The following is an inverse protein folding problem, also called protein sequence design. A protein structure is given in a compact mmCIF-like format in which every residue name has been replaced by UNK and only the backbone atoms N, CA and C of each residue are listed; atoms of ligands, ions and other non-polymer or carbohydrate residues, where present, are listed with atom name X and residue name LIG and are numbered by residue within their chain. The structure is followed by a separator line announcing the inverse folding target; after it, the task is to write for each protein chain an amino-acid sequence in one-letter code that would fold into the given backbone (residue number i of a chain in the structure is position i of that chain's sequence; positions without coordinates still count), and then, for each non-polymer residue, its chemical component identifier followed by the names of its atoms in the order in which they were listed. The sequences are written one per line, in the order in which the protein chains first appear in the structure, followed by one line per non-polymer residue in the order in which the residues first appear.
data_IF_976964557333
#
_entry.id   IF_976964557333
#
_cell.length_a   1.000
_cell.length_b   1.000
_cell.length_c   1.000
_cell.angle_alpha   90.00
_cell.angle_beta   90.00
_cell.angle_gamma   90.00
#
_symmetry.space_group_name_H-M   'P 1'
#
loop_
_entity.id
_entity.type
_entity.pdbx_description
1 polymer ?
#
# COMPACT_ATOMS: atom_id res chain seq x y z
N UNK A 1 9.44 -9.26 -4.85
CA UNK A 1 8.04 -9.99 -5.35
C UNK A 1 7.94 -11.38 -4.37
N UNK A 2 8.70 -12.09 -3.56
CA UNK A 2 8.94 -13.76 -3.27
C UNK A 2 8.44 -13.00 -1.91
N UNK A 3 8.63 -12.32 -1.19
CA UNK A 3 8.44 -11.83 0.09
C UNK A 3 6.86 -11.27 0.11
N UNK A 4 6.43 -10.52 -1.06
CA UNK A 4 5.13 -10.33 -0.85
C UNK A 4 4.30 -11.71 -1.17
N UNK A 5 4.70 -12.32 -2.47
CA UNK A 5 4.09 -13.59 -2.50
C UNK A 5 3.75 -14.48 -1.75
N UNK A 6 4.98 -14.57 -0.66
CA UNK A 6 4.61 -15.32 0.85
C UNK A 6 3.88 -14.57 1.64
N UNK A 7 3.80 -13.64 1.64
CA UNK A 7 2.82 -12.57 2.80
C UNK A 7 1.68 -12.77 2.17
N UNK A 8 1.08 -12.80 1.07
CA UNK A 8 -0.49 -13.06 0.60
C UNK A 8 -0.43 -14.33 1.10
N UNK A 9 0.05 -15.46 0.32
CA UNK A 9 -0.35 -16.94 0.70
C UNK A 9 -0.35 -17.02 2.08
N UNK A 10 0.25 -16.50 2.86
CA UNK A 10 0.33 -16.42 4.77
C UNK A 10 -1.24 -16.12 5.04
N UNK A 11 -1.21 -14.63 4.19
CA UNK A 11 -2.72 -13.75 5.02
C UNK A 11 -3.80 -14.59 4.80
N UNK A 12 -3.93 -15.36 3.20
CA UNK A 12 -4.89 -16.14 2.82
C UNK A 12 -5.22 -17.21 3.46
N UNK A 13 -4.29 -18.18 4.22
CA UNK A 13 -4.16 -18.94 5.13
C UNK A 13 -5.12 -18.78 6.39
N UNK A 14 -5.17 -17.93 6.67
CA UNK A 14 -5.13 -17.10 8.63
C UNK A 14 -6.59 -16.83 7.69
N UNK A 15 -7.22 -15.94 6.80
CA UNK A 15 -8.44 -15.66 6.79
C UNK A 15 -9.06 -16.54 5.99
N UNK A 16 -8.97 -17.75 5.23
CA UNK A 16 -9.43 -18.48 5.26
C UNK A 16 -9.97 -19.74 6.37
N UNK A 17 -8.60 -19.83 7.25
CA UNK A 17 -9.04 -20.22 8.49
C UNK A 17 -9.90 -19.67 9.41
N UNK A 18 -9.92 -17.95 9.69
CA UNK A 18 -10.77 -17.50 10.24
C UNK A 18 -12.12 -17.56 9.72
N UNK A 19 -12.31 -17.36 8.71
CA UNK A 19 -14.16 -17.29 7.61
C UNK A 19 -15.12 -19.15 8.00
N UNK A 20 -13.65 -20.05 8.46
CA UNK A 20 -14.23 -21.04 8.57
C UNK A 20 -14.28 -21.76 9.96
N UNK A 21 -13.94 -21.24 10.55
CA UNK A 21 -13.80 -21.48 12.39
C UNK A 21 -14.87 -20.64 12.85
N UNK A 22 -14.85 -19.48 12.44
CA UNK A 22 -15.56 -18.20 12.76
C UNK A 22 -16.76 -17.59 11.82
N UNK A 23 -17.85 -18.33 11.63
CA UNK A 23 -18.84 -17.91 10.12
C UNK A 23 -19.29 -17.02 10.43
N UNK A 24 -19.26 -16.17 11.73
CA UNK A 24 -20.63 -15.04 11.78
C UNK A 24 -19.47 -13.60 12.11
N UNK A 25 -18.00 -14.23 12.06
CA UNK A 25 -17.09 -12.41 12.46
C UNK A 25 -17.25 -12.15 10.80
N UNK A 26 -16.96 -10.79 11.04
CA UNK A 26 -16.38 -9.87 9.70
C UNK A 26 -14.70 -9.50 9.98
N UNK A 27 -14.09 -9.47 9.33
CA UNK A 27 -12.31 -9.32 8.65
C UNK A 27 -12.11 -7.73 8.40
N UNK A 28 -11.43 -7.53 9.03
CA UNK A 28 -10.64 -6.02 8.82
C UNK A 28 -9.38 -6.24 8.54
N UNK A 29 -8.71 -5.57 7.53
CA UNK A 29 -7.49 -5.48 7.77
C UNK A 29 -6.43 -4.69 7.61
N UNK A 30 -5.12 -4.26 8.24
CA UNK A 30 -4.57 -3.46 8.64
C UNK A 30 -3.31 -3.95 7.98
N UNK A 31 -2.84 -2.59 7.27
CA UNK A 31 -1.37 -3.25 6.57
C UNK A 31 -0.31 -1.66 6.50
N UNK A 32 0.94 -1.95 6.75
CA UNK A 32 2.26 -0.62 6.71
C UNK A 32 2.99 -1.63 5.18
N UNK A 33 3.22 -0.76 4.15
CA UNK A 33 4.52 -0.72 3.80
C UNK A 33 4.22 -1.87 3.07
N UNK A 34 5.03 -3.34 2.67
CA UNK A 34 4.69 -4.43 2.20
C UNK A 34 3.52 -4.86 2.91
N UNK A 35 2.77 -5.00 4.11
CA UNK A 35 1.62 -5.52 4.16
C UNK A 35 0.26 -5.11 3.87
N UNK A 36 0.47 -3.48 3.70
CA UNK A 36 -0.39 -2.71 2.55
C UNK A 36 -0.19 -3.38 1.35
N UNK A 37 0.47 -3.71 0.68
CA UNK A 37 0.55 -4.39 -0.72
C UNK A 37 -0.13 -5.83 -0.34
N UNK A 38 0.01 -6.96 0.30
CA UNK A 38 -0.73 -7.67 0.48
C UNK A 38 -2.24 -7.39 1.04
N UNK A 39 -2.33 -6.77 1.75
CA UNK A 39 -3.75 -6.47 2.16
C UNK A 39 -4.42 -5.49 1.07
N UNK A 40 -3.84 -5.13 0.18
CA UNK A 40 -4.14 -4.37 -0.90
C UNK A 40 -4.62 -5.30 -1.82
N UNK A 41 -3.65 -6.37 -2.17
CA UNK A 41 -3.76 -7.64 -3.35
C UNK A 41 -5.00 -8.13 -2.74
N UNK A 42 -5.37 -8.48 -1.62
CA UNK A 42 -6.38 -9.10 -0.84
C UNK A 42 -7.35 -8.49 -1.32
N UNK A 43 -7.94 -7.14 -1.08
CA UNK A 43 -8.99 -6.17 -1.19
C UNK A 43 -9.34 -6.13 -1.96
N UNK A 44 -8.91 -6.28 -3.71
CA UNK A 44 -8.37 -5.76 -4.57
C UNK A 44 -9.47 -7.55 -5.40
N UNK A 45 -9.16 -8.85 -4.78
CA UNK A 45 -9.28 -9.78 -5.55
C UNK A 45 -10.74 -10.05 -4.57
N UNK A 46 -10.73 -9.48 -3.52
CA UNK A 46 -12.31 -10.09 -3.16
C UNK A 46 -13.23 -9.15 -3.65
N UNK A 47 -13.06 -7.98 -4.00
CA UNK A 47 -13.77 -6.81 -4.64
C UNK A 47 -14.50 -7.84 -6.28
N UNK A 48 -13.66 -8.10 -6.52
CA UNK A 48 -14.16 -9.15 -8.24
C UNK A 48 -14.50 -10.42 -7.17
N UNK A 49 -14.47 -10.92 -6.41
CA UNK A 49 -15.19 -12.44 -6.27
C UNK A 49 -14.02 -13.52 -6.19
N UNK A 50 -12.71 -12.99 -6.34
CA UNK A 50 -11.43 -13.51 -6.19
C UNK A 50 -10.48 -13.57 -4.52
N UNK A 51 -9.48 -14.56 -4.72
CA UNK A 51 -8.98 -14.71 -3.23
C UNK A 51 -9.65 -15.20 -2.48
N UNK A 52 -8.86 -15.15 -1.25
CA UNK A 52 -9.35 -15.88 -0.08
C UNK A 52 -10.40 -15.26 0.92
N UNK A 53 -10.77 -14.07 1.17
CA UNK A 53 -11.02 -12.92 1.48
C UNK A 53 -12.72 -12.93 0.68
N UNK A 54 -14.29 -13.52 1.27
CA UNK A 54 -15.44 -12.90 0.87
C UNK A 54 -15.93 -11.62 1.30
N UNK A 55 -15.97 -11.00 -0.04
CA UNK A 55 -16.39 -9.68 -0.07
C UNK A 55 -17.49 -9.07 1.32
N UNK A 56 -18.46 -10.20 1.48
CA UNK A 56 -19.74 -9.65 2.37
C UNK A 56 -19.03 -10.11 3.98
N UNK A 57 -17.78 -9.82 4.17
CA UNK A 57 -17.09 -10.60 5.35
C UNK A 57 -16.23 -9.51 6.09
N UNK A 58 -15.91 -8.46 4.29
CA UNK A 58 -14.96 -7.58 4.78
C UNK A 58 -15.82 -5.85 5.32
N UNK A 59 -15.54 -6.19 6.34
CA UNK A 59 -15.13 -5.00 7.48
C UNK A 59 -14.86 -3.38 6.68
N UNK A 60 -13.72 -3.64 7.42
CA UNK A 60 -12.75 -2.56 6.57
C UNK A 60 -11.52 -2.53 6.28
N UNK A 61 -10.60 -1.62 6.33
CA UNK A 61 -9.36 -1.78 5.91
C UNK A 61 -8.32 -0.23 6.34
N UNK A 62 -7.50 -0.16 6.94
CA UNK A 62 -6.37 1.15 7.39
C UNK A 62 -5.39 0.55 6.70
N UNK A 63 -4.61 0.72 5.52
CA UNK A 63 -3.57 0.97 4.54
C UNK A 63 -2.54 2.04 4.93
N UNK A 64 -1.82 1.68 5.69
CA UNK A 64 -0.19 2.91 5.58
C UNK A 64 0.64 2.65 4.71
N UNK A 65 1.22 3.55 4.14
CA UNK A 65 2.09 3.76 3.12
C UNK A 65 1.84 2.76 1.66
N UNK A 66 0.90 2.74 1.33
CA UNK A 66 0.46 1.53 0.23
C UNK A 66 1.21 1.84 -0.73
N UNK A 67 1.85 1.23 -1.37
CA UNK A 67 2.37 0.84 -2.48
C UNK A 67 1.79 1.11 -3.84
N UNK A 68 0.36 0.94 -3.80
CA UNK A 68 -0.80 1.08 -4.57
C UNK A 68 -1.67 2.30 -4.49
N UNK A 69 -1.04 3.19 -3.62
CA UNK A 69 -1.85 4.32 -3.08
C UNK A 69 -2.50 5.13 -4.65
N UNK A 70 -3.70 5.50 -4.16
CA UNK A 70 -4.62 6.52 -4.84
C UNK A 70 -5.11 6.02 -6.23
N UNK A 71 -5.79 6.48 -6.84
CA UNK A 71 -6.96 5.82 -7.88
C UNK A 71 -7.78 4.47 -7.93
N UNK A 72 -7.44 3.45 -6.48
CA UNK A 72 -7.85 2.67 -6.34
C UNK A 72 -9.98 2.40 -5.45
N UNK A 73 -10.14 4.00 -5.66
CA UNK A 73 -11.79 4.42 -4.74
C UNK A 73 -11.63 4.55 -3.59
N UNK A 74 -10.22 4.63 -3.16
CA UNK A 74 -10.61 4.60 -1.07
C UNK A 74 -10.65 6.22 -0.76
N UNK A 75 -10.81 6.01 0.81
CA UNK A 75 -10.67 7.30 1.29
C UNK A 75 -9.50 7.42 1.92
N UNK A 76 -9.13 8.47 1.43
CA UNK A 76 -7.24 9.40 1.43
C UNK A 76 -7.21 10.19 2.49
N UNK A 77 -6.25 9.77 3.31
CA UNK A 77 -5.75 10.60 4.53
C UNK A 77 -3.88 10.75 4.28
N UNK A 78 -3.59 12.33 4.42
CA UNK A 78 -4.46 13.77 4.22
C UNK A 78 -5.44 13.12 3.47
N UNK A 79 -6.35 13.83 3.08
CA UNK A 79 -7.40 14.46 2.23
C UNK A 79 -6.70 15.08 1.01
N UNK A 80 -6.71 14.34 -0.08
CA UNK A 80 -6.20 14.38 -1.57
C UNK A 80 -7.02 14.26 -2.68
N UNK A 81 -7.07 14.34 -4.12
CA UNK A 81 -7.68 13.86 -5.24
C UNK A 81 -7.24 12.29 -5.24
N UNK A 82 -8.29 11.40 -5.18
CA UNK A 82 -8.07 9.88 -5.60
C UNK A 82 -6.95 9.36 -6.94
N UNK A 83 -5.71 10.07 -7.18
CA UNK A 83 -5.03 10.00 -8.14
C UNK A 83 -3.65 8.35 -8.07
N UNK A 84 -3.56 8.13 -8.53
CA UNK A 84 -2.23 6.73 -8.26
C UNK A 84 -1.19 7.85 -8.14
N UNK A 85 -0.43 7.67 -6.97
CA UNK A 85 0.88 8.38 -6.44
C UNK A 85 1.88 6.60 -5.90
N UNK A 86 1.37 5.82 -5.62
CA UNK A 86 1.93 4.41 -5.09
C UNK A 86 3.03 4.18 -6.27
N UNK A 87 4.27 3.96 -5.61
CA UNK A 87 5.53 3.48 -6.41
C UNK A 87 5.31 1.85 -7.33
N UNK A 88 4.38 1.48 -6.90
CA UNK A 88 3.70 0.26 -7.79
C UNK A 88 2.68 0.20 -8.84
N UNK A 89 1.97 1.80 -8.88
CA UNK A 89 1.08 1.76 -9.55
C UNK A 89 -0.11 1.37 -9.36
N UNK A 90 -1.43 1.52 -9.87
CA UNK A 90 -2.85 1.12 -9.67
C UNK A 90 -2.84 0.02 -9.54
N UNK A 91 -3.72 -0.55 -9.30
CA UNK A 91 -4.23 -2.33 -9.17
C UNK A 91 -5.40 -2.41 -9.91
N UNK A 92 -5.49 -3.05 -10.83
CA UNK A 92 -6.39 -3.22 -11.72
C UNK A 92 -8.09 -3.30 -11.36
N UNK A 93 -8.51 -2.01 -11.37
CA UNK A 93 -9.77 -2.57 -11.06
C UNK A 93 -10.00 -1.61 -9.85
N UNK A 94 -9.06 -0.93 -8.99
CA UNK A 94 -8.61 -0.73 -7.70
C UNK A 94 -9.58 -1.90 -6.59
N UNK A 95 -10.07 -1.34 -5.49
CA UNK A 95 -10.79 -1.51 -4.73
C UNK A 95 -12.21 -1.82 -5.06
N UNK A 96 -13.07 -1.56 -6.32
CA UNK A 96 -14.41 -1.76 -6.97
C UNK A 96 -15.15 -1.42 -5.76
N UNK A 97 -16.63 -2.28 -5.50
CA UNK A 97 -17.54 -1.59 -4.02
C UNK A 97 -16.94 -1.51 -2.90
N UNK A 98 -15.81 -2.07 -2.58
CA UNK A 98 -15.46 -2.33 -1.56
C UNK A 98 -14.35 -0.91 -0.88
N UNK A 99 -13.99 0.18 -2.04
CA UNK A 99 -13.48 1.13 -1.78
C UNK A 99 -13.65 2.28 -0.69
N UNK A 100 -14.95 1.99 -0.84
CA UNK A 100 -15.50 3.34 0.74
C UNK A 100 -15.47 2.98 1.67
N UNK A 101 -14.51 1.51 2.07
CA UNK A 101 -14.29 0.78 3.44
C UNK A 101 -13.26 0.59 3.60
N UNK A 102 -12.33 1.31 2.78
CA UNK A 102 -10.62 1.37 3.13
C UNK A 102 -10.16 2.83 2.99
N UNK A 103 -9.77 3.30 3.76
CA UNK A 103 -8.46 4.56 4.17
C UNK A 103 -7.25 4.09 4.13
N UNK A 104 -6.65 4.42 3.09
CA UNK A 104 -5.19 4.76 2.55
C UNK A 104 -4.52 6.00 3.56
N UNK A 105 -3.83 5.89 4.09
CA UNK A 105 -2.86 6.67 4.90
C UNK A 105 -1.92 6.84 4.38
N UNK A 106 -1.17 7.80 3.65
CA UNK A 106 -0.18 8.31 3.08
C UNK A 106 0.52 9.62 4.22
N UNK A 107 1.72 9.28 4.47
CA UNK A 107 3.12 10.76 4.60
C UNK A 107 3.41 11.62 2.64
N UNK A 108 2.85 12.47 2.94
CA UNK A 108 3.35 13.17 1.47
C UNK A 108 4.52 13.23 1.17
N UNK A 109 5.53 13.13 1.62
CA UNK A 109 7.00 12.92 1.59
C UNK A 109 7.19 11.30 1.45
N UNK A 110 6.56 10.21 2.06
CA UNK A 110 6.87 9.06 1.80
C UNK A 110 6.83 8.41 0.30
N UNK A 111 8.36 8.52 -0.30
CA UNK A 111 8.25 7.71 -1.94
C UNK A 111 7.48 6.59 -1.83
N UNK A 112 6.95 5.64 -1.16
CA UNK A 112 6.26 4.69 -1.38
C UNK A 112 4.96 4.51 -1.53
N UNK A 113 4.32 5.56 -1.19
CA UNK A 113 2.65 5.73 -1.31
C UNK A 113 3.05 7.15 -1.90
N UNK A 114 4.05 8.49 -2.01
CA UNK A 114 3.22 9.66 -2.42
C UNK A 114 4.89 9.44 -3.43
N UNK A 115 4.87 8.35 -4.54
CA UNK A 115 6.34 8.66 -5.39
C UNK A 115 6.34 9.55 -6.89
N UNK A 116 7.21 10.06 -6.73
CA UNK A 116 7.27 11.67 -7.71
C UNK A 116 7.33 10.98 -8.68
N UNK A 117 6.55 11.58 -9.81
CA UNK A 117 6.06 11.21 -11.43
C UNK A 117 7.21 11.46 -12.17
N UNK A 118 8.37 12.29 -11.69
CA UNK A 118 9.15 12.53 -12.64
C UNK A 118 10.12 11.30 -12.49
N UNK A 119 10.04 10.31 -11.66
CA UNK A 119 10.76 8.98 -11.59
C UNK A 119 10.62 8.13 -11.96
N UNK A 120 9.14 7.88 -12.17
CA UNK A 120 8.02 6.93 -13.03
C UNK A 120 8.56 6.11 -14.02
N UNK A 121 9.61 7.17 -15.16
CA UNK A 121 9.61 6.55 -16.37
C UNK A 121 11.08 6.12 -16.21
N UNK A 122 11.61 6.01 -15.09
CA UNK A 122 13.41 5.78 -15.24
C UNK A 122 13.70 4.84 -14.42
N UNK A 123 12.71 4.83 -12.68
CA UNK A 123 12.62 4.06 -11.89
C UNK A 123 11.86 2.06 -12.76
N UNK A 124 12.86 1.59 -12.69
CA UNK A 124 12.00 0.52 -13.12
C UNK A 124 11.26 -0.41 -12.14
N UNK A 125 9.97 -0.93 -12.36
CA UNK A 125 8.88 -1.38 -11.43
C UNK A 125 9.61 -2.80 -10.37
N UNK A 126 10.68 -3.12 -10.95
CA UNK A 126 11.79 -4.24 -10.18
C UNK A 126 12.65 -3.12 -9.33
N UNK A 127 13.47 -2.34 -9.24
CA UNK A 127 13.87 -1.66 -8.74
C UNK A 127 13.03 -0.59 -7.32
N UNK A 128 11.74 -0.41 -7.60
CA UNK A 128 11.12 0.08 -6.81
C UNK A 128 10.29 -1.09 -5.72
N UNK A 129 10.29 -2.25 -5.82
CA UNK A 129 9.93 -3.48 -4.87
C UNK A 129 11.56 -3.33 -4.42
N UNK A 130 12.57 -3.27 -4.72
CA UNK A 130 13.98 -3.54 -3.67
C UNK A 130 13.86 -2.40 -2.64
N UNK A 131 13.30 -0.86 -2.77
CA UNK A 131 13.41 -0.06 -1.89
C UNK A 131 12.33 -0.69 -0.91
N UNK A 132 10.63 -1.11 -1.68
CA UNK A 132 10.18 -1.73 -0.66
C UNK A 132 10.31 -2.80 0.77
N UNK A 133 11.60 -3.32 0.18
CA UNK A 133 12.12 -4.83 1.00
C UNK A 133 12.88 -4.31 1.85
N UNK A 134 13.23 -2.72 2.21
CA UNK A 134 14.41 -1.88 3.20
C UNK A 134 15.50 -2.04 2.43
N UNK A 135 16.56 -2.74 1.24
CA UNK A 135 17.02 -2.90 0.72
C UNK A 135 17.73 -1.67 0.24
N UNK A 136 19.07 -0.76 0.37
CA UNK A 136 19.54 0.40 0.02
C UNK A 136 18.93 0.11 -1.72
N UNK A 137 18.60 1.17 -2.34
CA UNK A 137 18.75 1.05 -4.15
C UNK A 137 20.32 0.97 -4.33
N UNK A 138 20.34 0.18 -5.32
CA UNK A 138 21.45 -0.33 -6.07
C UNK A 138 22.21 0.57 -6.52
N UNK A 139 23.61 0.24 -6.78
CA UNK A 139 24.67 1.82 -7.14
C UNK A 139 24.11 2.21 -8.81
N UNK A 140 23.25 0.84 -9.34
CA UNK A 140 22.75 1.61 -10.80
C UNK A 140 21.40 2.62 -11.12
N UNK A 141 20.63 2.27 -9.74
CA UNK A 141 19.54 2.95 -9.49
C UNK A 141 20.63 4.62 -8.59
N UNK A 142 21.21 4.55 -8.33
CA UNK A 142 21.86 5.45 -7.67
C UNK A 142 22.84 6.55 -8.60
N UNK A 143 23.19 5.71 -9.84
CA UNK A 143 23.80 6.38 -11.01
C UNK A 143 23.02 7.03 -12.13
N UNK A 144 22.07 6.50 -11.93
CA UNK A 144 20.93 6.70 -12.72
C UNK A 144 20.13 7.99 -12.49
N UNK A 145 19.93 7.59 -11.38
CA UNK A 145 19.28 9.44 -11.09
C UNK A 145 20.27 10.44 -10.69
N UNK A 146 21.81 10.20 -10.78
CA UNK A 146 22.29 11.26 -10.56
C UNK A 146 22.70 11.94 -11.90
N UNK A 147 22.65 10.87 -12.79
CA UNK A 147 22.39 11.54 -14.34
C UNK A 147 21.14 13.30 -13.98
N UNK A 148 20.24 12.73 -13.10
CA UNK A 148 19.25 14.00 -13.36
C UNK A 148 19.26 15.25 -12.80
N UNK A 149 20.56 14.91 -11.36
CA UNK A 149 21.12 16.39 -10.63
C UNK A 149 20.59 15.88 -9.08
N UNK A 150 22.16 16.25 -8.17
CA UNK A 150 22.32 15.83 -7.39
C UNK A 150 21.28 16.21 -5.66
N UNK A 151 19.86 17.39 -6.53
CA UNK A 151 18.91 17.96 -5.39
C UNK A 151 17.89 16.64 -5.47
N UNK A 152 17.78 16.01 -6.95
CA UNK A 152 16.60 14.94 -6.86
C UNK A 152 16.91 13.52 -6.16
N UNK A 153 18.28 13.31 -6.11
CA UNK A 153 19.05 11.81 -5.24
C UNK A 153 18.37 12.40 -3.42
N UNK A 154 19.00 13.28 -3.69
CA UNK A 154 18.91 13.65 -2.23
C UNK A 154 17.02 13.72 -2.00
N UNK A 155 16.17 14.09 -2.40
CA UNK A 155 14.96 14.40 -2.54
C UNK A 155 14.12 12.69 -2.35
N UNK A 156 14.99 11.61 -3.28
CA UNK A 156 14.46 10.67 -3.05
C UNK A 156 15.13 9.94 -1.93
N UNK A 157 16.05 9.62 -1.62
CA UNK A 157 16.63 9.70 0.07
C UNK A 157 15.83 10.18 1.30
N UNK A 158 15.60 11.23 1.06
CA UNK A 158 14.48 12.14 2.21
C UNK A 158 12.82 11.16 2.33
N UNK A 159 12.88 10.75 0.65
CA UNK A 159 11.51 10.20 0.50
C UNK A 159 11.46 8.54 1.16
N UNK A 160 12.65 7.94 0.77
CA UNK A 160 12.32 6.70 2.05
C UNK A 160 12.63 7.01 3.19
N UNK A 161 13.53 8.13 4.20
CA UNK A 161 13.23 7.83 4.91
C UNK A 161 11.93 8.59 5.76
N UNK A 162 11.28 9.24 5.08
CA UNK A 162 9.87 9.55 5.40
C UNK A 162 8.60 8.48 5.74
N UNK A 163 9.35 7.57 5.03
CA UNK A 163 8.79 5.66 5.18
C UNK A 163 8.33 5.28 6.37
N UNK A 164 9.02 5.95 7.03
CA UNK A 164 9.10 5.21 8.69
C UNK A 164 8.29 6.41 9.48
N UNK A 165 7.85 7.74 9.23
CA UNK A 165 7.15 8.56 9.45
C UNK A 165 6.04 8.76 9.89
N UNK A 166 5.39 8.00 10.48
CA UNK A 166 3.76 7.78 10.41
C UNK A 166 3.69 8.64 12.04
N UNK A 167 2.94 9.35 12.40
CA UNK A 167 2.79 9.72 13.62
C UNK A 167 1.77 9.40 14.40
N UNK A 168 1.46 9.95 15.20
CA UNK A 168 0.62 8.98 16.84
C UNK A 168 -1.02 9.82 16.01
N UNK A 169 -1.08 11.07 15.13
CA UNK A 169 -2.31 11.37 14.78
C UNK A 169 -2.86 10.21 13.60
N UNK A 170 -1.46 9.62 12.86
CA UNK A 170 -2.16 8.85 11.34
C UNK A 170 -2.56 7.76 12.06
N UNK A 171 -2.06 7.33 13.25
CA UNK A 171 -2.64 6.06 13.85
C UNK A 171 -3.92 5.69 14.41
N UNK A 172 -4.16 7.26 15.51
CA UNK A 172 -5.44 7.61 15.82
C UNK A 172 -6.33 7.50 14.46
N UNK A 173 -6.00 8.08 13.18
CA UNK A 173 -6.95 8.29 12.37
C UNK A 173 -7.58 7.07 11.75
N UNK A 174 -6.03 6.09 11.84
CA UNK A 174 -6.83 4.61 11.63
C UNK A 174 -7.57 3.91 12.49
N UNK A 175 -7.43 3.96 13.59
CA UNK A 175 -7.83 3.16 14.67
C UNK A 175 -9.73 3.95 14.80
N UNK A 176 -9.85 5.17 14.30
CA UNK A 176 -11.08 5.88 14.65
C UNK A 176 -11.78 4.82 13.27
N UNK A 177 -11.04 4.81 12.21
CA UNK A 177 -11.54 4.54 10.89
C UNK A 177 -12.22 2.89 10.74
N UNK A 178 -11.35 2.02 11.57
CA UNK A 178 -11.70 0.59 11.90
C UNK A 178 -12.42 0.46 13.29
N UNK A 179 -12.74 1.33 14.13
CA UNK A 179 -13.98 1.35 15.21
C UNK A 179 -15.46 2.00 14.64
N UNK A 180 -15.70 2.47 13.26
CA UNK A 180 -16.53 3.43 12.86
C UNK A 180 -17.15 2.23 11.52
N UNK A 181 -16.47 1.24 11.05
CA UNK A 181 -16.41 0.43 10.57
C UNK A 181 -16.85 -1.15 10.77
#
# INVERSE_FOLDING_TARGET
RESSNDGYRNAARIISRIQHDCPNSSISLVGYSLGADVSARIINDAAYNRGPLDKNRFAGAVLYANPYQGGNGAVQYPPKPDVNTGALGQLNGGFGSLGSKVLEVCNPSDAVCAFPDQYRGIVEPSMRMDVLHGRAPSAEILNEVARYGVGDYAALVRGFQAHTQYSGTDRAVGIDWLNSH
#
